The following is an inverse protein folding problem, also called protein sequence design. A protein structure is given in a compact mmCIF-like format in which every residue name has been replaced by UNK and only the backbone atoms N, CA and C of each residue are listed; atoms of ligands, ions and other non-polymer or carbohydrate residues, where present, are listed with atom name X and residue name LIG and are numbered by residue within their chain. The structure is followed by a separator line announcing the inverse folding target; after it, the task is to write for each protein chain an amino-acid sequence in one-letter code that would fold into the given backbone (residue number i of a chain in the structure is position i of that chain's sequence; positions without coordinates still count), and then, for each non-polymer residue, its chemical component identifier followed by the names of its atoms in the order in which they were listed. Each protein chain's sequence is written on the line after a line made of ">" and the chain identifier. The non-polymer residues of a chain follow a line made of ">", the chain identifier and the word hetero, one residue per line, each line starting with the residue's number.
data_IF_893502079625
#
_entry.id   IF_893502079625
#
_cell.length_a   1.000
_cell.length_b   1.000
_cell.length_c   1.000
_cell.angle_alpha   90.00
_cell.angle_beta   90.00
_cell.angle_gamma   90.00
#
_symmetry.space_group_name_H-M   'P 1'
#
loop_
_entity.id
_entity.type
_entity.pdbx_description
1 polymer ?
#
# COMPACT_ATOMS: atom_id res chain seq x y z
N UNK A 1 20.88 -6.49 -0.23
CA UNK A 1 20.02 -7.29 -0.79
C UNK A 1 18.21 -6.28 -1.43
N UNK A 2 17.96 -6.06 -2.17
CA UNK A 2 17.11 -5.09 -3.27
C UNK A 2 15.63 -5.61 -2.67
N UNK A 3 14.29 -5.17 -2.26
CA UNK A 3 13.53 -5.84 -2.59
C UNK A 3 12.59 -7.00 -3.73
N UNK A 4 13.65 -6.44 -4.59
CA UNK A 4 12.81 -7.25 -5.98
C UNK A 4 14.06 -8.46 -6.01
N UNK A 5 15.04 -8.25 -4.98
CA UNK A 5 15.67 -9.68 -5.20
C UNK A 5 15.22 -10.71 -4.52
N UNK A 6 14.36 -10.06 -3.43
CA UNK A 6 13.60 -10.86 -2.62
C UNK A 6 12.28 -11.76 -3.18
N UNK A 7 11.62 -10.95 -3.99
CA UNK A 7 10.50 -11.26 -4.37
C UNK A 7 11.04 -12.56 -5.23
N UNK A 8 12.11 -12.65 -6.04
CA UNK A 8 12.68 -13.04 -6.99
C UNK A 8 12.90 -14.54 -6.44
N UNK A 9 13.65 -14.23 -5.33
CA UNK A 9 13.93 -16.20 -4.40
C UNK A 9 12.91 -16.39 -3.48
N UNK A 10 11.43 -15.67 -2.91
CA UNK A 10 10.40 -16.28 -2.15
C UNK A 10 9.41 -16.11 -2.63
N UNK A 11 8.95 -15.47 -4.19
CA UNK A 11 8.04 -15.24 -4.63
C UNK A 11 6.95 -16.74 -5.33
N UNK A 12 7.74 -17.84 -5.16
CA UNK A 12 7.48 -19.79 -5.65
C UNK A 12 6.86 -20.13 -4.00
N UNK A 13 7.31 -19.60 -3.17
CA UNK A 13 6.82 -20.05 -1.38
C UNK A 13 5.95 -19.65 -1.14
N UNK A 14 4.67 -19.91 -1.11
CA UNK A 14 3.29 -19.62 -0.65
C UNK A 14 3.29 -19.61 1.17
N UNK A 15 2.43 -18.75 1.49
CA UNK A 15 2.26 -18.17 2.88
C UNK A 15 1.83 -19.15 3.94
N UNK A 16 1.19 -20.27 3.41
CA UNK A 16 1.23 -21.38 3.79
C UNK A 16 2.50 -22.15 4.27
N UNK A 17 3.38 -21.81 3.81
CA UNK A 17 4.92 -22.52 4.17
C UNK A 17 5.68 -21.71 4.21
N UNK A 18 5.47 -20.50 4.22
CA UNK A 18 6.44 -19.79 4.52
C UNK A 18 5.67 -18.09 5.02
N UNK A 19 5.07 -18.01 6.50
CA UNK A 19 4.44 -16.97 6.38
C UNK A 19 5.09 -15.72 6.51
N UNK A 20 4.09 -15.24 6.43
CA UNK A 20 4.71 -12.91 6.45
C UNK A 20 5.53 -12.90 7.24
N UNK A 21 6.10 -12.05 6.82
CA UNK A 21 7.39 -11.32 7.39
C UNK A 21 8.10 -9.99 7.17
N UNK A 22 8.75 -9.71 7.60
CA UNK A 22 8.97 -7.87 7.86
C UNK A 22 9.83 -7.84 6.88
N UNK A 23 10.18 -8.41 5.73
CA UNK A 23 10.25 -8.10 4.30
C UNK A 23 9.09 -8.26 3.44
N UNK A 24 8.12 -8.94 3.25
CA UNK A 24 6.92 -8.69 3.15
C UNK A 24 6.38 -7.59 3.65
N UNK A 25 6.09 -7.04 4.81
CA UNK A 25 5.21 -6.03 5.57
C UNK A 25 6.14 -4.32 4.81
N UNK A 26 7.17 -4.68 4.79
CA UNK A 26 7.93 -3.64 3.56
C UNK A 26 7.44 -3.98 2.04
N UNK A 27 7.39 -4.56 1.38
CA UNK A 27 7.05 -4.44 0.04
C UNK A 27 5.41 -4.06 0.46
N UNK A 28 4.56 -4.58 1.09
CA UNK A 28 3.15 -4.35 1.13
C UNK A 28 3.44 -2.70 1.41
N UNK A 29 3.83 -2.41 2.48
CA UNK A 29 4.22 -0.44 2.50
C UNK A 29 4.47 0.46 1.84
N UNK A 30 5.59 -0.66 0.45
CA UNK A 30 5.82 0.18 -0.76
C UNK A 30 4.19 0.17 -1.57
N UNK A 31 3.61 -0.25 -1.65
CA UNK A 31 2.15 -0.55 -2.34
C UNK A 31 1.77 0.46 -2.15
N UNK A 32 1.13 1.02 -1.05
CA UNK A 32 0.15 2.28 -0.46
C UNK A 32 1.20 3.58 -1.29
N UNK A 33 1.79 3.46 -2.13
CA UNK A 33 2.66 4.88 -3.40
C UNK A 33 1.76 4.65 -4.36
N UNK A 34 0.81 3.15 -4.95
CA UNK A 34 0.80 3.09 -5.97
C UNK A 34 -0.81 3.90 -6.63
N UNK A 35 -0.96 4.99 -7.07
CA UNK A 35 -2.14 5.20 -7.07
C UNK A 35 -3.30 4.72 -7.67
N UNK A 36 -4.13 4.37 -7.83
CA UNK A 36 -5.15 3.56 -7.69
C UNK A 36 -6.59 4.12 -8.10
N UNK A 37 -6.45 5.99 -7.97
CA UNK A 37 -7.80 6.36 -7.52
C UNK A 37 -8.66 6.37 -9.17
N UNK A 38 -8.08 6.52 -9.96
CA UNK A 38 -8.84 6.68 -11.35
C UNK A 38 -8.79 4.80 -12.13
N UNK A 39 -8.38 3.54 -11.31
CA UNK A 39 -9.00 2.81 -11.60
C UNK A 39 -10.32 2.18 -11.49
N UNK A 40 -10.80 2.58 -10.03
CA UNK A 40 -12.37 2.82 -9.90
C UNK A 40 -12.47 3.55 -9.15
N UNK A 41 -14.46 3.82 -9.01
CA UNK A 41 -14.70 4.85 -8.43
C UNK A 41 -15.56 4.52 -7.22
N UNK A 42 -15.49 3.06 -6.88
CA UNK A 42 -16.00 2.42 -5.55
C UNK A 42 -15.36 1.33 -4.89
N UNK A 43 -14.53 1.86 -3.65
CA UNK A 43 -13.57 1.11 -2.67
C UNK A 43 -14.41 0.41 -1.50
N UNK A 44 -15.37 -0.02 -1.41
CA UNK A 44 -16.05 -0.48 -0.13
C UNK A 44 -16.02 -1.73 0.08
N UNK A 45 -15.13 -2.86 -1.25
CA UNK A 45 -14.81 -4.05 -0.93
C UNK A 45 -13.74 -4.40 -1.52
N UNK A 46 -13.33 -5.79 -1.18
CA UNK A 46 -12.67 -6.59 -2.18
C UNK A 46 -12.51 -6.90 -3.76
N UNK A 47 -11.16 -6.35 -4.05
CA UNK A 47 -10.55 -6.50 -5.85
C UNK A 47 -9.63 -7.66 -6.10
N UNK A 48 -9.64 -8.37 -7.00
CA UNK A 48 -8.52 -8.91 -7.06
C UNK A 48 -7.41 -7.88 -7.34
N UNK A 49 -5.96 -8.03 -6.68
CA UNK A 49 -4.71 -7.47 -7.13
C UNK A 49 -4.03 -7.46 -8.26
N UNK A 50 -4.27 -8.86 -9.35
CA UNK A 50 -3.94 -8.89 -10.16
C UNK A 50 -4.47 -8.39 -11.32
N UNK A 51 -6.30 -8.58 -11.24
CA UNK A 51 -6.77 -7.85 -12.42
C UNK A 51 -6.65 -6.36 -12.24
N UNK A 52 -6.76 -5.68 -11.09
CA UNK A 52 -6.11 -4.04 -10.89
C UNK A 52 -5.00 -4.17 -10.96
N UNK A 53 -4.08 -4.60 -11.20
CA UNK A 53 -2.58 -4.16 -11.67
C UNK A 53 -2.63 -4.53 -13.17
N UNK A 54 -3.26 -5.33 -13.72
CA UNK A 54 -4.08 -5.28 -15.41
C UNK A 54 -4.13 -3.82 -16.04
N UNK A 55 -5.15 -3.54 -15.19
CA UNK A 55 -5.77 -2.43 -15.70
C UNK A 55 -4.85 -0.85 -15.12
N UNK A 56 -4.06 -1.21 -14.14
CA UNK A 56 -2.94 -0.53 -14.13
C UNK A 56 -2.33 0.03 -15.46
N UNK A 57 -1.50 -1.33 -15.61
CA UNK A 57 -0.39 -1.48 -16.72
C UNK A 57 -1.53 -0.88 -18.05
N UNK A 58 -2.69 -1.01 -18.44
CA UNK A 58 -3.44 -0.40 -19.78
C UNK A 58 -3.30 0.94 -19.31
N UNK A 59 -3.14 1.91 -18.09
CA UNK A 59 -2.95 2.90 -18.22
C UNK A 59 -1.74 3.61 -17.57
N UNK A 60 -0.66 3.24 -17.55
CA UNK A 60 0.53 3.57 -17.26
C UNK A 60 1.83 2.58 -17.95
N UNK A 61 3.02 3.31 -18.49
CA UNK A 61 3.92 2.10 -19.30
C UNK A 61 4.86 2.10 -17.69
N UNK A 62 5.27 0.69 -17.20
CA UNK A 62 5.86 0.28 -16.69
C UNK A 62 7.77 1.03 -17.19
N UNK A 63 7.98 0.68 -18.67
CA UNK A 63 9.21 0.61 -18.62
C UNK A 63 9.87 2.37 -18.74
N UNK A 64 8.58 3.15 -18.99
CA UNK A 64 8.82 4.80 -17.91
C UNK A 64 9.35 4.98 -16.54
N UNK A 65 8.15 4.14 -16.05
CA UNK A 65 8.17 3.75 -14.44
C UNK A 65 9.88 3.82 -13.91
N UNK A 66 9.82 2.24 -14.63
CA UNK A 66 11.51 1.82 -14.62
C UNK A 66 12.68 2.73 -14.68
N UNK A 67 12.35 3.69 -15.85
CA UNK A 67 13.28 4.48 -16.37
C UNK A 67 13.76 6.04 -15.68
N UNK A 68 12.71 6.61 -15.31
CA UNK A 68 12.39 7.54 -14.89
C UNK A 68 11.71 7.57 -13.66
N UNK A 69 11.15 6.76 -12.60
CA UNK A 69 10.41 6.74 -11.65
C UNK A 69 11.82 6.86 -10.31
N UNK A 70 11.53 7.44 -9.13
CA UNK A 70 12.10 7.29 -8.19
C UNK A 70 11.70 6.30 -7.45
N UNK A 71 12.37 5.78 -6.14
CA UNK A 71 12.31 5.05 -5.11
C UNK A 71 10.76 4.57 -5.08
N UNK A 72 9.84 5.35 -4.27
CA UNK A 72 8.67 5.43 -4.31
C UNK A 72 7.67 5.05 -5.04
N UNK A 73 7.75 5.71 -6.51
CA UNK A 73 7.35 5.80 -7.71
C UNK A 73 7.10 4.32 -8.48
N UNK A 74 8.13 3.87 -7.86
CA UNK A 74 8.53 1.77 -8.09
C UNK A 74 7.83 0.93 -7.65
N UNK A 75 6.86 1.71 -6.77
CA UNK A 75 5.95 0.78 -6.01
C UNK A 75 5.54 -0.51 -6.96
N UNK A 76 4.89 -0.18 -8.41
CA UNK A 76 4.04 -1.09 -9.53
C UNK A 76 5.17 -2.13 -10.38
N UNK A 77 6.70 -1.79 -9.54
CA UNK A 77 7.22 -3.04 -10.20
C UNK A 77 7.65 -4.20 -9.09
N UNK A 78 7.43 -3.71 -8.10
CA UNK A 78 7.37 -4.41 -6.67
C UNK A 78 6.59 -5.31 -7.20
N UNK A 79 4.97 -4.96 -7.44
CA UNK A 79 3.26 -5.31 -7.82
C UNK A 79 3.49 -6.61 -8.86
N UNK A 80 4.23 -5.95 -9.92
CA UNK A 80 4.71 -6.60 -11.10
C UNK A 80 5.11 -8.29 -10.96
N UNK A 81 6.91 -8.09 -9.94
CA UNK A 81 7.13 -9.26 -9.83
C UNK A 81 6.36 -9.92 -8.39
N UNK A 82 5.52 -9.44 -7.73
CA UNK A 82 4.19 -9.95 -7.00
C UNK A 82 3.27 -10.51 -7.54
N UNK A 83 2.98 -10.38 -8.68
CA UNK A 83 2.15 -10.72 -9.56
C UNK A 83 2.51 -12.33 -10.46
N UNK A 84 3.98 -12.17 -10.38
CA UNK A 84 4.60 -13.25 -11.26
C UNK A 84 4.84 -14.46 -10.96
N UNK A 85 4.72 -14.83 -9.21
CA UNK A 85 4.89 -15.80 -8.30
C UNK A 85 3.47 -16.17 -7.86
N UNK A 86 3.66 -16.73 -6.62
CA UNK A 86 2.23 -18.01 -5.74
C UNK A 86 2.29 -17.31 -5.21
N UNK A 87 3.43 -16.93 -4.52
CA UNK A 87 3.21 -16.26 -2.83
C UNK A 87 2.23 -15.07 -2.40
N UNK A 88 1.77 -14.28 -3.67
CA UNK A 88 0.77 -13.37 -3.30
C UNK A 88 -0.28 -13.36 -4.40
N UNK A 89 -0.36 -14.51 -5.05
CA UNK A 89 -1.06 -14.45 -6.66
C UNK A 89 -2.90 -14.43 -5.84
N UNK A 90 -2.89 -14.63 -4.70
CA UNK A 90 -4.42 -14.61 -4.30
C UNK A 90 -5.26 -13.25 -3.59
N UNK A 91 -4.06 -12.48 -3.76
CA UNK A 91 -3.71 -11.51 -2.81
C UNK A 91 -4.96 -10.35 -3.49
N UNK A 92 -5.83 -9.80 -2.31
CA UNK A 92 -6.92 -9.33 -2.63
C UNK A 92 -6.68 -7.41 -2.03
N UNK A 93 -7.10 -6.56 -3.05
CA UNK A 93 -7.36 -4.99 -2.32
C UNK A 93 -8.43 -4.31 -2.13
N UNK A 94 -8.62 -3.21 -1.41
CA UNK A 94 -9.36 -2.56 -1.30
C UNK A 94 -9.79 -1.75 -0.30
N UNK A 95 -10.75 -0.84 0.23
CA UNK A 95 -11.00 -0.03 1.00
C UNK A 95 -9.77 0.80 0.71
N UNK A 96 -9.72 1.73 -0.23
CA UNK A 96 -8.70 2.16 -0.47
C UNK A 96 -9.07 3.77 -0.52
N UNK A 97 -8.43 4.82 0.42
CA UNK A 97 -8.98 6.07 0.98
C UNK A 97 -7.71 6.75 0.99
N UNK A 98 -7.99 8.28 0.76
CA UNK A 98 -7.21 9.47 0.26
C UNK A 98 -7.26 10.49 0.85
N UNK A 99 -6.63 11.27 1.66
CA UNK A 99 -7.51 13.00 1.75
C UNK A 99 -6.06 13.52 1.98
N UNK A 100 -6.14 14.73 1.10
CA UNK A 100 -5.14 15.94 0.73
C UNK A 100 -5.75 16.99 1.06
N UNK A 101 -5.68 17.89 2.32
CA UNK A 101 -5.91 19.24 2.20
C UNK A 101 -4.37 19.81 2.78
N UNK A 102 -4.31 20.90 2.01
CA UNK A 102 -3.11 21.53 1.67
C UNK A 102 -3.14 22.61 2.94
N UNK A 103 -4.36 23.13 3.47
CA UNK A 103 -4.15 24.48 4.08
C UNK A 103 -4.39 23.67 5.25
N UNK A 104 -4.71 22.11 5.70
CA UNK A 104 -4.44 21.45 7.14
C UNK A 104 -3.61 20.79 7.07
N UNK A 105 -2.59 20.90 6.22
CA UNK A 105 -1.37 20.51 6.41
C UNK A 105 -1.27 18.54 7.11
N UNK A 106 -2.53 18.39 5.94
CA UNK A 106 -3.00 16.84 5.79
C UNK A 106 -2.43 16.16 4.47
N UNK A 107 -1.72 15.17 4.73
CA UNK A 107 -1.86 13.70 3.69
C UNK A 107 -1.64 12.89 4.18
N UNK A 108 -2.88 11.94 4.06
CA UNK A 108 -3.67 10.73 4.00
C UNK A 108 -3.67 9.75 3.01
N UNK A 109 -3.03 8.31 2.93
CA UNK A 109 -3.48 7.15 2.02
C UNK A 109 -3.35 6.48 2.91
N UNK A 110 -4.58 5.01 2.80
CA UNK A 110 -4.13 4.10 3.16
C UNK A 110 -5.21 2.84 2.40
N UNK A 111 -5.05 1.82 2.24
CA UNK A 111 -5.96 0.41 1.69
C UNK A 111 -5.18 -0.84 2.61
N UNK A 112 -6.23 -1.75 1.89
CA UNK A 112 -6.25 -3.24 2.74
C UNK A 112 -5.91 -3.89 1.82
N UNK A 113 -5.09 -4.49 1.96
CA UNK A 113 -4.88 -5.97 1.14
C UNK A 113 -5.28 -7.25 2.36
N UNK A 114 -6.40 -8.20 1.56
CA UNK A 114 -6.64 -9.43 1.84
C UNK A 114 -5.43 -10.16 1.72
N UNK A 115 -5.11 -10.66 2.51
CA UNK A 115 -3.60 -12.02 2.00
C UNK A 115 -4.22 -13.38 1.68
N UNK A 116 -3.75 -14.03 1.31
CA UNK A 116 -3.95 -15.37 0.91
C UNK A 116 -3.90 -16.08 1.92
N UNK A 117 -3.51 -16.07 3.16
CA UNK A 117 -3.79 -16.96 4.45
C UNK A 117 -5.03 -16.34 5.04
N UNK A 118 -5.36 -15.01 4.63
CA UNK A 118 -7.22 -15.06 5.17
C UNK A 118 -6.83 -13.70 6.38
N UNK A 119 -5.82 -13.12 6.46
CA UNK A 119 -5.08 -12.17 6.78
C UNK A 119 -5.69 -10.79 6.49
N UNK A 120 -6.07 -9.77 7.08
CA UNK A 120 -5.94 -8.32 6.47
C UNK A 120 -4.74 -8.05 6.79
N UNK A 121 -4.49 -6.92 5.79
CA UNK A 121 -2.97 -6.18 6.10
C UNK A 121 -3.97 -4.86 5.79
N UNK A 122 -3.20 -4.14 7.08
CA UNK A 122 -3.14 -2.24 6.18
C UNK A 122 -2.38 -1.23 6.22
N UNK A 123 -2.41 -0.83 5.08
CA UNK A 123 -0.94 -0.17 4.35
C UNK A 123 -1.34 1.05 4.83
N UNK A 124 -0.42 1.79 5.71
CA UNK A 124 -0.67 3.61 5.78
C UNK A 124 0.53 3.87 4.52
N UNK A 125 0.47 5.07 3.70
CA UNK A 125 1.63 5.43 3.00
C UNK A 125 1.95 6.67 4.04
N UNK A 126 2.50 6.88 3.79
CA UNK A 126 3.61 7.92 4.37
C UNK A 126 3.77 8.89 3.78
N UNK A 127 5.02 9.95 4.18
CA UNK A 127 4.48 11.51 3.84
C UNK A 127 5.70 11.19 2.13
N UNK A 128 5.12 11.89 1.25
CA UNK A 128 5.73 12.54 -0.09
C UNK A 128 6.78 13.27 -0.14
N UNK A 129 7.33 13.86 -1.23
CA UNK A 129 8.38 14.56 -1.18
C UNK A 129 7.66 16.05 -1.26
N UNK A 130 5.95 16.32 -1.03
CA UNK A 130 5.99 17.51 -1.55
C UNK A 130 6.52 18.49 -0.17
N UNK A 131 5.87 19.31 -0.49
CA UNK A 131 6.46 20.77 1.10
C UNK A 131 5.10 20.79 1.91
N UNK A 132 4.06 19.89 1.33
CA UNK A 132 2.72 19.64 2.67
C UNK A 132 3.19 18.70 3.50
N UNK A 133 3.73 17.60 2.86
CA UNK A 133 4.54 16.30 3.48
C UNK A 133 5.37 16.42 4.47
N UNK A 134 6.44 17.35 4.53
CA UNK A 134 7.86 18.23 4.52
C UNK A 134 7.00 18.85 6.03
N UNK A 135 5.97 19.49 5.43
CA UNK A 135 5.48 20.17 7.17
C UNK A 135 4.79 19.24 7.65
N UNK A 136 3.89 18.51 7.39
CA UNK A 136 3.65 17.32 8.24
C UNK A 136 4.43 16.84 9.45
N UNK A 137 5.34 16.55 9.03
CA UNK A 137 6.74 15.77 9.70
C UNK A 137 7.15 17.04 10.83
N UNK A 138 7.42 17.44 10.26
CA UNK A 138 8.06 19.23 10.85
C UNK A 138 6.87 18.94 11.98
N UNK A 139 5.72 18.87 11.48
CA UNK A 139 4.31 19.09 13.05
C UNK A 139 4.77 18.07 13.76
N UNK A 140 4.54 16.93 12.92
CA UNK A 140 5.11 16.08 14.21
C UNK A 140 6.35 15.83 15.43
N UNK A 141 6.97 16.69 15.06
CA UNK A 141 8.08 17.19 16.50
C UNK A 141 7.55 18.44 17.58
N UNK A 142 6.41 18.53 16.88
CA UNK A 142 5.71 19.91 17.66
C UNK A 142 4.91 19.37 18.08
N UNK A 143 3.81 18.88 17.50
CA UNK A 143 2.25 18.63 18.39
C UNK A 143 2.28 16.79 18.71
N UNK A 144 1.80 17.07 19.86
CA UNK A 144 0.88 15.58 19.89
C UNK A 144 0.38 14.38 19.09
N UNK A 145 -0.47 15.08 18.42
CA UNK A 145 -0.92 14.60 16.51
C UNK A 145 -1.11 15.59 15.85
N UNK A 146 -0.57 14.74 14.56
CA UNK A 146 -0.90 15.62 12.72
C UNK A 146 -2.25 15.15 12.83
N UNK A 147 -2.97 15.99 11.99
CA UNK A 147 -4.21 15.70 10.62
C UNK A 147 -4.03 14.50 9.98
N UNK A 148 -2.70 13.71 9.55
CA UNK A 148 -2.86 11.85 8.54
C UNK A 148 -2.94 11.27 10.29
N UNK A 149 -2.51 11.82 11.16
CA UNK A 149 -2.35 10.90 12.24
C UNK A 149 -4.08 10.58 12.68
N UNK A 150 -4.82 11.90 13.18
CA UNK A 150 -5.84 11.86 13.39
C UNK A 150 -6.70 10.59 12.44
N UNK A 151 -6.45 11.11 10.79
CA UNK A 151 -7.33 10.31 9.80
C UNK A 151 -7.20 8.80 10.16
N UNK A 152 -5.99 8.54 9.75
CA UNK A 152 -5.16 7.39 10.30
C UNK A 152 -6.04 6.36 11.17
N UNK A 153 -6.33 6.92 12.56
CA UNK A 153 -6.66 6.53 13.62
C UNK A 153 -8.29 6.54 13.75
N UNK A 154 -9.44 6.95 12.95
CA UNK A 154 -10.26 7.18 12.05
C UNK A 154 -10.47 6.31 10.96
N UNK A 155 -9.54 5.60 10.18
CA UNK A 155 -9.66 4.93 8.82
C UNK A 155 -9.24 3.88 10.12
N UNK A 156 -8.33 3.42 10.75
CA UNK A 156 -8.26 2.18 11.42
C UNK A 156 -9.61 1.79 11.97
N UNK A 157 -10.56 2.83 12.71
CA UNK A 157 -11.50 1.74 14.03
C UNK A 157 -12.40 1.79 12.97
N UNK A 158 -12.44 2.33 11.45
CA UNK A 158 -13.65 2.36 10.47
C UNK A 158 -13.42 0.73 9.54
N UNK A 159 -12.35 0.20 9.18
CA UNK A 159 -11.97 -0.99 8.67
C UNK A 159 -12.02 -2.22 10.17
N UNK A 160 -11.55 -1.81 11.59
CA UNK A 160 -11.98 -2.59 12.41
C UNK A 160 -13.23 -3.38 12.42
N UNK A 161 -14.46 -2.12 12.35
CA UNK A 161 -15.46 -2.61 12.81
C UNK A 161 -16.32 -3.09 11.20
N UNK A 162 -15.52 -3.18 10.19
CA UNK A 162 -15.98 -3.68 8.99
C UNK A 162 -15.73 -5.29 8.58
N UNK A 163 -14.59 -5.28 8.71
CA UNK A 163 -13.57 -6.34 8.25
C UNK A 163 -13.70 -7.40 9.80
N UNK A 164 -13.76 -9.00 9.52
CA UNK A 164 -13.76 -9.81 10.40
C UNK A 164 -11.94 -10.26 10.66
N UNK A 165 -11.39 -11.13 11.31
CA UNK A 165 -10.13 -11.48 11.03
C UNK A 165 -8.72 -11.06 11.81
N UNK A 166 -7.89 -11.38 11.58
CA UNK A 166 -6.50 -10.75 12.01
C UNK A 166 -5.99 -9.34 11.62
N UNK A 167 -5.81 -8.34 12.27
CA UNK A 167 -5.56 -7.31 11.54
C UNK A 167 -3.79 -7.05 11.87
N UNK A 168 -3.10 -6.86 10.44
CA UNK A 168 -1.69 -6.40 10.51
C UNK A 168 -1.65 -5.13 10.26
N UNK A 169 -0.46 -4.05 10.55
CA UNK A 169 -0.94 -3.10 10.39
C UNK A 169 0.89 -2.53 9.87
N UNK A 170 0.73 -1.93 8.73
CA UNK A 170 2.50 -1.49 8.64
C UNK A 170 1.96 0.06 7.82
N UNK A 171 3.17 0.76 7.46
CA UNK A 171 3.25 1.67 6.33
C UNK A 171 4.90 2.26 6.59
N UNK A 172 5.44 2.89 5.56
CA UNK A 172 6.28 3.81 5.56
C UNK A 172 6.22 5.13 5.83
#
# INVERSE_FOLDING_TARGET
>A
MELLDYLQWRNDVPLSVSPFNEVDNVIFSYLSYIDFRDLKEDWNGFLDLKELFQDFCEKHSLEEIQTTGEFTERAPLLLQEMMAGERFSATKVGYYAEDFDKDKVKQFAALVFLLPDGRNYISFRGTDKTITGWKEDFLMSCQSETAGAKEAVAYFKKIDKVLEGELILGGH
#
